data_IF_619835215921
#
_entry.id   IF_619835215921
#
_cell.length_a   1.000
_cell.length_b   1.000
_cell.length_c   1.000
_cell.angle_alpha   90.00
_cell.angle_beta   90.00
_cell.angle_gamma   90.00
#
_symmetry.space_group_name_H-M   'P 1'
#
loop_
_entity.id
_entity.type
_entity.pdbx_description
1 polymer ?
#
# COMPACT_ATOMS: atom_id res chain seq x y z
N UNK A 1 11.17 -14.86 -16.66
CA UNK A 1 12.29 -14.69 -15.33
C UNK A 1 12.26 -16.59 -15.67
N UNK A 2 11.38 -17.22 -15.13
CA UNK A 2 12.07 -18.96 -15.48
C UNK A 2 12.31 -19.07 -16.49
N UNK A 3 11.66 -18.58 -17.59
CA UNK A 3 12.50 -18.66 -18.82
C UNK A 3 14.01 -18.65 -19.57
N UNK A 4 14.51 -17.93 -18.31
CA UNK A 4 16.30 -17.31 -18.52
C UNK A 4 17.15 -17.51 -17.62
N UNK A 5 16.47 -18.78 -16.43
CA UNK A 5 17.40 -19.91 -16.25
C UNK A 5 16.93 -21.39 -16.80
N UNK A 6 18.37 -22.33 -16.49
CA UNK A 6 17.97 -23.87 -16.99
C UNK A 6 17.53 -24.24 -16.21
N UNK A 7 16.29 -24.56 -16.25
CA UNK A 7 15.17 -25.03 -15.99
C UNK A 7 14.90 -26.03 -16.68
N UNK A 8 14.55 -27.72 -15.93
CA UNK A 8 13.64 -28.67 -16.29
C UNK A 8 12.39 -28.64 -16.01
N UNK A 9 11.16 -28.79 -16.99
CA UNK A 9 10.31 -29.16 -16.01
C UNK A 9 9.45 -30.49 -16.55
N UNK A 10 9.04 -31.11 -15.50
CA UNK A 10 8.81 -32.76 -15.80
C UNK A 10 7.28 -32.94 -15.38
N UNK A 11 6.67 -33.84 -15.55
CA UNK A 11 5.73 -34.34 -15.38
C UNK A 11 5.54 -35.16 -14.75
N UNK A 12 4.68 -36.09 -13.81
CA UNK A 12 4.90 -37.20 -12.81
C UNK A 12 3.64 -38.05 -12.84
N UNK A 13 2.47 -37.28 -13.28
CA UNK A 13 0.95 -37.54 -13.89
C UNK A 13 0.06 -37.60 -13.11
N UNK A 14 1.00 -36.21 -11.65
CA UNK A 14 -0.18 -35.42 -11.05
C UNK A 14 0.22 -34.06 -11.41
N UNK A 15 0.54 -33.66 -12.74
CA UNK A 15 0.76 -31.91 -12.73
C UNK A 15 2.21 -32.12 -12.93
N UNK A 16 2.73 -30.97 -13.72
CA UNK A 16 3.93 -30.37 -14.25
C UNK A 16 4.52 -29.81 -13.21
N UNK A 17 5.90 -29.87 -12.91
CA UNK A 17 6.56 -29.58 -11.76
C UNK A 17 8.30 -29.07 -12.09
N UNK A 18 8.86 -27.82 -11.41
CA UNK A 18 10.35 -27.99 -11.69
C UNK A 18 11.46 -28.85 -10.46
N UNK A 19 11.51 -29.33 -11.75
CA UNK A 19 12.57 -30.33 -10.87
C UNK A 19 14.20 -29.92 -11.10
N UNK A 20 14.76 -29.78 -9.34
CA UNK A 20 15.92 -29.32 -8.75
C UNK A 20 15.79 -29.03 -7.18
N UNK A 21 14.26 -28.61 -6.72
CA UNK A 21 14.13 -27.99 -5.60
C UNK A 21 14.97 -26.79 -5.51
N UNK A 22 16.14 -26.93 -4.23
CA UNK A 22 16.22 -25.61 -3.74
C UNK A 22 17.32 -25.16 -5.18
N UNK A 23 17.70 -25.70 -5.47
CA UNK A 23 18.87 -24.57 -6.91
C UNK A 23 18.16 -24.30 -7.37
N UNK A 24 16.71 -24.63 -7.84
CA UNK A 24 15.77 -24.00 -8.67
C UNK A 24 15.10 -22.67 -8.17
N UNK A 25 15.40 -22.67 -6.86
CA UNK A 25 15.09 -21.32 -6.59
C UNK A 25 16.60 -19.99 -6.33
N UNK A 26 17.55 -21.01 -6.15
CA UNK A 26 18.58 -20.09 -6.88
C UNK A 26 19.26 -19.66 -8.17
N UNK A 27 18.85 -20.53 -8.92
CA UNK A 27 18.74 -19.93 -10.31
C UNK A 27 18.03 -19.26 -10.94
N UNK A 28 16.57 -18.83 -10.34
CA UNK A 28 15.32 -18.08 -10.35
C UNK A 28 16.06 -16.72 -9.70
N UNK A 29 16.46 -16.71 -8.49
CA UNK A 29 16.90 -15.41 -8.01
C UNK A 29 18.22 -15.37 -8.99
N UNK A 30 19.02 -15.68 -9.29
CA UNK A 30 20.65 -15.45 -9.74
C UNK A 30 20.02 -14.85 -11.12
N UNK A 31 18.77 -15.23 -11.81
CA UNK A 31 17.98 -14.48 -12.88
C UNK A 31 17.56 -13.31 -12.90
N UNK A 32 17.24 -13.01 -11.57
CA UNK A 32 15.89 -11.58 -11.47
C UNK A 32 16.92 -10.67 -11.65
N UNK A 33 18.07 -10.21 -11.44
CA UNK A 33 18.91 -8.86 -12.21
C UNK A 33 19.88 -9.06 -13.29
N UNK A 34 19.96 -10.35 -14.36
CA UNK A 34 20.18 -10.39 -15.47
C UNK A 34 19.12 -9.94 -16.46
N UNK A 35 19.03 -8.51 -17.03
CA UNK A 35 18.83 -8.04 -18.15
C UNK A 35 18.74 -8.08 -19.61
N UNK A 36 20.25 -8.40 -19.68
CA UNK A 36 20.43 -8.65 -20.81
C UNK A 36 20.74 -9.76 -21.26
N UNK A 37 19.69 -10.34 -22.45
CA UNK A 37 19.61 -11.44 -22.82
C UNK A 37 17.80 -12.14 -22.52
N UNK A 38 17.16 -11.15 -21.44
CA UNK A 38 16.07 -11.81 -20.61
C UNK A 38 15.23 -12.13 -21.91
N UNK A 39 14.46 -13.24 -21.47
CA UNK A 39 13.28 -13.44 -22.47
C UNK A 39 12.02 -12.89 -22.29
N UNK A 40 11.29 -12.16 -22.95
CA UNK A 40 10.25 -11.74 -23.19
C UNK A 40 8.68 -12.17 -23.80
N UNK A 41 7.94 -12.07 -22.97
CA UNK A 41 6.65 -12.92 -23.29
C UNK A 41 5.81 -11.47 -23.72
N UNK A 42 6.15 -10.87 -23.78
CA UNK A 42 5.51 -9.43 -24.33
C UNK A 42 5.71 -8.41 -25.03
N UNK A 43 4.63 -7.87 -25.94
CA UNK A 43 5.10 -6.68 -27.12
C UNK A 43 6.59 -6.12 -27.18
N UNK A 44 7.00 -6.29 -25.85
CA UNK A 44 8.38 -5.23 -25.76
C UNK A 44 9.06 -5.93 -25.43
N UNK A 45 10.87 -6.01 -25.51
CA UNK A 45 11.92 -6.58 -24.69
C UNK A 45 13.15 -5.52 -24.84
N UNK A 46 13.96 -5.37 -23.50
CA UNK A 46 14.74 -4.87 -22.71
C UNK A 46 16.02 -4.71 -23.73
N UNK A 47 16.30 -3.58 -24.45
CA UNK A 47 17.86 -3.53 -25.34
C UNK A 47 18.25 -3.29 -24.82
N UNK A 48 18.19 -2.06 -23.68
CA UNK A 48 19.56 -1.65 -22.66
C UNK A 48 18.38 -1.24 -21.21
N UNK A 49 19.15 -0.87 -20.25
CA UNK A 49 18.88 -0.52 -19.00
C UNK A 49 20.34 0.18 -18.29
N UNK A 50 19.93 1.35 -18.18
CA UNK A 50 20.84 2.46 -17.15
C UNK A 50 20.57 2.29 -15.93
N UNK A 51 20.78 1.90 -14.56
CA UNK A 51 20.63 1.49 -13.35
C UNK A 51 20.98 3.14 -12.61
N UNK A 52 22.00 3.78 -13.41
CA UNK A 52 22.54 5.07 -12.82
C UNK A 52 21.73 6.18 -13.28
N UNK A 53 21.63 6.02 -14.42
CA UNK A 53 20.25 7.02 -15.17
C UNK A 53 19.05 7.16 -14.99
N UNK A 54 18.87 5.67 -14.38
CA UNK A 54 17.56 5.05 -13.61
C UNK A 54 16.44 5.35 -15.66
N UNK A 55 16.97 4.88 -16.54
CA UNK A 55 16.61 4.52 -17.85
C UNK A 55 16.75 3.78 -18.38
N UNK A 56 15.26 2.93 -19.24
CA UNK A 56 15.42 1.72 -20.18
C UNK A 56 14.85 1.94 -21.25
N UNK A 57 15.79 1.65 -22.24
CA UNK A 57 15.76 1.52 -23.34
C UNK A 57 14.60 0.04 -24.11
N UNK A 58 13.39 -0.37 -24.54
CA UNK A 58 12.65 -1.32 -24.97
C UNK A 58 12.45 -0.80 -26.61
N UNK A 59 12.53 -2.20 -27.20
CA UNK A 59 12.32 -2.43 -28.26
C UNK A 59 11.25 -3.67 -28.75
N UNK A 60 10.69 -3.45 -30.00
CA UNK A 60 9.83 -4.49 -29.94
C UNK A 60 9.86 -5.66 -30.46
N UNK A 61 9.13 -6.93 -29.46
CA UNK A 61 9.87 -8.35 -29.47
C UNK A 61 9.16 -8.61 -31.01
N UNK A 62 10.08 -9.28 -31.84
CA UNK A 62 9.86 -10.11 -32.81
C UNK A 62 9.11 -11.33 -32.81
N UNK A 63 9.41 -11.61 -31.52
CA UNK A 63 8.48 -12.90 -31.52
C UNK A 63 7.59 -13.06 -31.28
N UNK A 64 6.68 -11.68 -30.73
CA UNK A 64 5.65 -11.06 -29.93
C UNK A 64 4.15 -11.75 -30.80
N UNK A 65 3.25 -12.74 -30.66
CA UNK A 65 2.72 -13.58 -31.51
C UNK A 65 1.72 -11.87 -31.70
N UNK A 66 0.53 -11.28 -31.16
CA UNK A 66 0.24 -10.39 -30.99
C UNK A 66 -0.89 -10.85 -29.09
N UNK A 67 -1.83 -9.91 -29.42
CA UNK A 67 -2.82 -9.52 -28.07
C UNK A 67 -3.74 -10.93 -28.47
N UNK A 68 -4.97 -10.95 -27.70
CA UNK A 68 -6.06 -11.88 -27.66
C UNK A 68 -6.14 -11.70 -29.03
N UNK A 69 -6.75 -10.31 -29.79
CA UNK A 69 -6.98 -9.66 -31.30
C UNK A 69 -6.35 -9.70 -32.18
N UNK A 70 -5.11 -10.44 -31.89
CA UNK A 70 -4.09 -10.43 -32.34
C UNK A 70 -3.17 -8.97 -33.28
N UNK A 71 -3.53 -8.28 -31.95
CA UNK A 71 -2.80 -6.85 -32.48
C UNK A 71 -1.49 -7.00 -31.74
N UNK A 72 -0.14 -5.95 -32.65
CA UNK A 72 0.68 -5.86 -32.58
C UNK A 72 1.31 -4.62 -32.29
N UNK A 73 2.45 -4.09 -31.38
CA UNK A 73 2.54 -3.13 -30.98
C UNK A 73 3.17 -2.16 -32.81
N UNK A 74 3.12 -1.02 -32.83
CA UNK A 74 3.19 -0.37 -33.59
C UNK A 74 4.38 0.73 -33.27
N UNK A 75 4.91 1.14 -31.95
CA UNK A 75 6.02 2.11 -32.00
C UNK A 75 7.21 1.09 -31.52
N UNK A 76 8.23 1.80 -32.65
CA UNK A 76 9.43 0.89 -32.50
C UNK A 76 10.51 0.74 -31.62
N UNK A 77 10.08 2.02 -31.00
CA UNK A 77 11.33 2.17 -29.67
C UNK A 77 10.40 3.08 -28.47
N UNK A 78 10.29 2.10 -27.20
CA UNK A 78 10.52 2.77 -25.95
C UNK A 78 11.37 3.13 -24.75
N UNK A 79 11.30 4.31 -24.43
CA UNK A 79 12.34 4.93 -23.53
C UNK A 79 11.67 5.34 -22.35
N UNK A 80 11.98 4.48 -21.51
CA UNK A 80 11.35 4.39 -19.72
C UNK A 80 12.22 5.94 -19.27
N UNK A 81 11.83 6.57 -18.03
CA UNK A 81 12.61 7.47 -17.73
C UNK A 81 12.13 7.88 -16.35
N UNK A 82 12.99 7.74 -15.26
CA UNK A 82 12.28 8.57 -14.13
C UNK A 82 12.14 9.24 -14.52
N UNK A 83 10.33 10.08 -13.98
CA UNK A 83 10.35 11.55 -13.84
C UNK A 83 9.59 11.79 -12.03
N UNK A 84 10.26 13.02 -11.86
CA UNK A 84 10.69 13.33 -10.10
C UNK A 84 8.81 14.25 -10.40
N UNK A 85 8.07 14.05 -9.46
CA UNK A 85 6.58 14.37 -9.14
C UNK A 85 6.33 15.74 -9.23
N UNK A 86 7.50 17.24 -9.11
CA UNK A 86 7.30 18.41 -8.75
C UNK A 86 7.49 19.08 -10.24
N UNK A 87 8.44 17.88 -11.40
CA UNK A 87 8.46 18.60 -12.55
C UNK A 87 8.02 17.59 -14.02
N UNK A 88 7.50 16.48 -13.72
CA UNK A 88 7.16 15.83 -14.93
C UNK A 88 5.66 16.59 -15.29
N UNK A 89 4.80 16.93 -15.11
CA UNK A 89 4.11 17.77 -15.90
C UNK A 89 4.45 18.73 -16.48
N UNK A 90 5.56 19.77 -16.40
CA UNK A 90 6.82 20.68 -17.35
C UNK A 90 7.41 19.82 -18.28
N UNK A 91 7.60 19.09 -17.83
CA UNK A 91 8.91 17.45 -18.92
C UNK A 91 7.77 17.08 -19.85
N UNK A 92 6.20 17.08 -19.71
CA UNK A 92 5.22 16.64 -20.36
C UNK A 92 4.70 18.01 -21.17
N UNK A 93 4.19 19.12 -20.36
CA UNK A 93 3.90 20.27 -21.56
C UNK A 93 5.07 20.72 -22.50
N UNK A 94 6.54 20.52 -21.81
CA UNK A 94 7.50 20.91 -23.15
C UNK A 94 7.79 20.11 -24.14
N UNK A 95 6.98 18.78 -24.12
CA UNK A 95 7.42 17.73 -25.09
C UNK A 95 8.96 16.78 -24.60
N UNK A 96 9.51 17.04 -23.50
CA UNK A 96 10.85 16.10 -23.33
C UNK A 96 10.05 14.95 -22.51
N UNK A 97 9.34 13.90 -22.02
CA UNK A 97 8.16 13.53 -22.14
C UNK A 97 6.74 13.50 -22.71
N UNK A 98 6.60 12.50 -23.87
CA UNK A 98 5.40 12.16 -24.52
C UNK A 98 4.17 11.32 -24.12
N UNK A 99 4.56 10.46 -23.02
CA UNK A 99 3.29 9.59 -22.24
C UNK A 99 3.55 9.71 -20.29
N UNK A 100 2.88 10.20 -19.85
CA UNK A 100 2.55 10.07 -18.40
C UNK A 100 1.58 9.01 -18.12
N UNK A 101 1.98 8.00 -17.28
CA UNK A 101 1.20 6.86 -16.90
C UNK A 101 1.18 6.81 -15.34
N UNK A 102 0.14 6.36 -14.63
CA UNK A 102 -0.07 5.95 -13.45
C UNK A 102 -0.53 7.62 -12.39
N UNK A 103 -1.11 8.23 -13.23
CA UNK A 103 -1.49 9.56 -12.65
C UNK A 103 -2.48 9.06 -11.29
N UNK A 104 -2.71 9.30 -10.17
CA UNK A 104 -3.18 9.26 -8.92
C UNK A 104 -3.49 10.32 -8.03
N UNK A 105 -2.99 11.54 -8.05
CA UNK A 105 -3.21 12.40 -6.97
C UNK A 105 -3.73 13.42 -7.57
N UNK A 106 -4.87 13.87 -6.81
CA UNK A 106 -5.55 14.90 -7.72
C UNK A 106 -5.66 16.10 -8.13
N UNK A 107 -4.28 16.68 -7.96
CA UNK A 107 -4.20 18.13 -8.10
C UNK A 107 -3.11 17.71 -10.12
N UNK A 108 -2.24 16.61 -9.90
CA UNK A 108 -2.30 15.80 -11.20
C UNK A 108 -2.65 15.65 -12.18
N UNK A 109 -3.93 14.63 -11.91
CA UNK A 109 -5.20 14.71 -12.61
C UNK A 109 -5.50 15.92 -12.97
N UNK A 110 -6.02 16.94 -12.54
CA UNK A 110 -6.82 18.12 -12.86
C UNK A 110 -5.73 18.96 -13.62
N UNK A 111 -4.66 19.05 -13.54
CA UNK A 111 -3.72 19.42 -14.40
C UNK A 111 -3.33 18.72 -15.57
N UNK A 112 -3.51 17.39 -15.74
CA UNK A 112 -3.42 16.67 -16.97
C UNK A 112 -5.20 16.67 -17.52
N UNK A 113 -5.73 17.02 -17.18
CA UNK A 113 -7.22 16.98 -17.62
C UNK A 113 -7.30 18.72 -18.15
N UNK A 114 -7.30 19.83 -17.53
CA UNK A 114 -6.84 20.58 -17.93
C UNK A 114 -5.96 21.20 -19.72
N UNK A 115 -5.44 20.08 -19.86
CA UNK A 115 -4.03 19.91 -20.83
C UNK A 115 -4.92 19.60 -21.78
N UNK A 116 -5.24 18.42 -21.42
CA UNK A 116 -6.39 17.53 -22.53
C UNK A 116 -7.46 18.34 -23.12
N UNK A 117 -8.26 19.58 -22.10
CA UNK A 117 -9.08 20.09 -22.91
C UNK A 117 -8.43 21.48 -23.92
N UNK A 118 -7.23 21.61 -24.00
CA UNK A 118 -6.44 22.52 -25.34
C UNK A 118 -6.63 21.43 -26.38
N UNK A 119 -6.84 20.49 -26.37
CA UNK A 119 -6.71 19.42 -27.76
C UNK A 119 -5.70 19.32 -28.57
N UNK A 120 -4.46 19.72 -27.69
CA UNK A 120 -2.53 19.31 -27.87
C UNK A 120 -2.89 18.00 -27.48
N UNK A 121 -3.25 17.90 -26.53
CA UNK A 121 -3.33 16.35 -25.42
C UNK A 121 -4.44 15.67 -25.36
N UNK A 122 -4.22 14.23 -25.54
CA UNK A 122 -4.84 12.87 -25.21
C UNK A 122 -4.84 12.29 -23.89
N UNK A 123 -5.85 12.00 -23.27
CA UNK A 123 -6.25 11.19 -22.05
C UNK A 123 -6.72 9.67 -22.32
N UNK A 124 -6.59 8.90 -21.61
CA UNK A 124 -7.43 7.67 -20.88
C UNK A 124 -7.28 7.50 -19.38
N UNK A 125 -8.47 7.19 -18.85
CA UNK A 125 -8.72 6.84 -17.87
C UNK A 125 -9.43 5.37 -17.02
N UNK A 126 -9.02 5.01 -16.33
CA UNK A 126 -9.59 3.09 -16.27
C UNK A 126 -9.29 3.10 -14.32
N UNK A 127 -10.61 2.16 -14.21
CA UNK A 127 -10.46 1.98 -12.51
C UNK A 127 -9.51 1.46 -12.07
N UNK A 128 -8.20 1.81 -11.39
CA UNK A 128 -7.00 0.73 -10.88
C UNK A 128 -7.37 -0.16 -10.20
N UNK A 129 -7.08 -1.34 -10.60
CA UNK A 129 -7.06 -2.70 -9.94
C UNK A 129 -6.42 -3.11 -8.75
N UNK A 130 -6.44 -2.03 -7.82
CA UNK A 130 -5.35 -1.80 -6.61
C UNK A 130 -6.11 -1.05 -5.46
N UNK A 131 -5.42 -1.11 -3.96
CA UNK A 131 -5.83 0.18 -3.21
C UNK A 131 -4.81 0.19 -1.85
N UNK A 132 -5.11 1.28 -1.65
CA UNK A 132 -3.92 1.69 -0.23
C UNK A 132 -4.52 1.22 0.69
N UNK A 133 -3.70 0.50 1.91
CA UNK A 133 -4.00 0.23 3.25
C UNK A 133 -2.84 0.95 4.17
N UNK A 134 -3.22 0.62 5.50
CA UNK A 134 -2.74 0.16 6.67
C UNK A 134 -2.83 -1.19 7.07
N UNK A 135 -1.19 -1.74 7.12
CA UNK A 135 -1.16 -2.51 7.89
C UNK A 135 -0.90 -2.45 9.39
N UNK A 136 -1.68 -3.31 9.67
CA UNK A 136 -0.85 -3.76 11.53
C UNK A 136 0.30 -4.97 11.65
N UNK A 137 1.04 -4.79 12.89
CA UNK A 137 1.66 -5.69 13.08
C UNK A 137 0.61 -6.08 14.26
N UNK A 138 0.06 -7.80 14.09
CA UNK A 138 -0.72 -8.48 15.15
C UNK A 138 -0.20 -9.42 16.03
N UNK A 139 0.98 -9.74 16.40
CA UNK A 139 1.82 -10.37 17.21
C UNK A 139 2.55 -10.04 18.30
N UNK A 140 1.99 -8.61 18.67
CA UNK A 140 2.82 -7.83 19.70
C UNK A 140 2.26 -6.50 19.71
N UNK A 141 2.60 -5.62 21.14
CA UNK A 141 2.34 -4.45 21.77
C UNK A 141 0.89 -4.26 20.91
N UNK A 142 0.18 -3.27 21.72
CA UNK A 142 -1.35 -2.55 21.40
C UNK A 142 -1.75 -3.29 20.28
N UNK A 143 -1.37 -3.30 19.36
CA UNK A 143 -2.25 -3.31 17.86
C UNK A 143 -2.34 -5.12 17.72
N UNK A 144 -1.96 -5.72 18.79
CA UNK A 144 -2.57 -7.56 18.82
C UNK A 144 -3.81 -7.55 19.05
N UNK A 145 -4.31 -6.47 19.75
CA UNK A 145 -5.65 -6.41 20.14
C UNK A 145 -6.64 -5.96 18.80
N UNK A 146 -7.67 -6.54 18.54
CA UNK A 146 -8.46 -6.05 17.61
C UNK A 146 -9.51 -4.98 17.74
N UNK A 147 -9.20 -4.15 18.92
CA UNK A 147 -10.16 -3.32 19.76
C UNK A 147 -9.60 -2.74 19.61
N UNK A 148 -8.00 -2.34 19.55
CA UNK A 148 -7.42 -1.32 19.13
C UNK A 148 -7.26 -0.82 17.59
N UNK A 149 -6.95 -1.65 16.62
CA UNK A 149 -7.24 -1.84 15.16
C UNK A 149 -8.46 -1.68 14.63
N UNK A 150 -9.65 -1.58 15.70
CA UNK A 150 -11.25 -0.93 15.40
C UNK A 150 -10.98 -0.10 15.73
N UNK A 151 -10.70 0.93 16.60
CA UNK A 151 -10.57 2.03 17.08
C UNK A 151 -9.94 2.98 16.52
N UNK A 152 -8.58 2.65 16.17
CA UNK A 152 -7.86 3.31 14.69
C UNK A 152 -8.89 3.65 13.47
N UNK A 153 -9.44 2.27 13.15
CA UNK A 153 -10.39 2.13 12.07
C UNK A 153 -11.79 3.35 11.96
N UNK A 154 -12.37 2.96 13.05
CA UNK A 154 -13.35 4.45 13.50
C UNK A 154 -12.66 5.92 13.58
N UNK A 155 -11.40 6.10 13.86
CA UNK A 155 -10.94 7.49 14.19
C UNK A 155 -10.59 8.01 12.56
N UNK A 156 -10.31 6.95 11.43
CA UNK A 156 -9.78 7.58 10.38
C UNK A 156 -11.24 8.03 9.58
N UNK A 157 -11.32 9.26 8.95
CA UNK A 157 -11.98 9.71 8.03
C UNK A 157 -11.76 9.37 6.85
N UNK A 158 -11.86 7.94 5.90
CA UNK A 158 -11.12 7.59 5.05
C UNK A 158 -12.21 7.82 3.74
N UNK A 159 -13.42 8.43 4.14
CA UNK A 159 -13.71 9.05 2.83
C UNK A 159 -13.40 10.94 2.69
N UNK A 160 -13.12 11.40 3.74
CA UNK A 160 -12.24 12.88 3.78
C UNK A 160 -11.19 12.29 2.91
N UNK A 161 -10.48 11.47 3.80
CA UNK A 161 -8.65 11.17 3.13
C UNK A 161 -9.08 10.78 1.47
N UNK A 162 -9.93 10.44 1.12
CA UNK A 162 -10.32 9.46 -0.06
C UNK A 162 -10.49 10.77 -1.45
N UNK A 163 -11.28 11.81 -0.92
CA UNK A 163 -11.84 12.90 -1.07
C UNK A 163 -10.75 13.84 -1.29
N UNK A 164 -9.72 14.15 -0.72
CA UNK A 164 -8.68 15.05 -0.49
C UNK A 164 -8.02 14.75 -1.65
N UNK A 165 -7.01 13.32 -0.87
CA UNK A 165 -5.89 12.81 -1.34
C UNK A 165 -6.11 12.50 -3.12
N UNK A 166 -7.14 12.04 -3.09
CA UNK A 166 -7.63 11.61 -5.26
C UNK A 166 -8.45 12.29 -5.52
N UNK A 167 -8.84 14.29 -4.85
CA UNK A 167 -9.24 14.87 -5.52
C UNK A 167 -11.20 14.55 -5.99
N UNK A 168 -11.26 13.25 -5.10
CA UNK A 168 -12.75 12.77 -5.60
C UNK A 168 -12.52 11.47 -6.69
N UNK A 169 -11.51 11.08 -7.41
CA UNK A 169 -10.98 10.31 -7.98
C UNK A 169 -11.15 8.81 -7.77
N UNK A 170 -10.79 8.34 -6.25
CA UNK A 170 -10.90 7.28 -5.68
C UNK A 170 -11.86 6.90 -4.51
N UNK A 171 -11.96 5.67 -4.18
CA UNK A 171 -13.01 5.68 -3.57
C UNK A 171 -12.71 4.64 -2.01
N UNK A 172 -13.52 5.11 -0.71
CA UNK A 172 -12.97 3.94 0.01
C UNK A 172 -13.54 2.72 -0.66
N UNK A 173 -12.40 1.53 0.17
CA UNK A 173 -12.97 -0.12 -0.05
C UNK A 173 -12.77 -0.68 1.50
N UNK A 174 -14.07 -1.03 1.20
CA UNK A 174 -13.81 -2.29 2.87
C UNK A 174 -13.65 -3.81 3.35
N UNK A 175 -12.51 -3.77 1.95
CA UNK A 175 -11.28 -5.35 2.70
C UNK A 175 -10.42 -4.96 1.42
N UNK A 176 -9.65 -6.28 1.33
CA UNK A 176 -8.45 -6.11 0.51
C UNK A 176 -8.85 -6.81 -1.50
N UNK A 177 -9.88 -5.75 -1.47
CA UNK A 177 -10.46 -5.79 -3.32
C UNK A 177 -10.25 -4.95 -3.64
N UNK A 178 -9.93 -4.32 -4.76
CA UNK A 178 -10.53 -3.11 -5.78
C UNK A 178 -12.00 -3.33 -6.15
N UNK A 179 -12.89 -2.38 -6.34
CA UNK A 179 -13.94 -2.34 -6.52
C UNK A 179 -14.27 -2.15 -8.23
N UNK A 180 -12.75 -2.23 -9.09
CA UNK A 180 -12.47 -2.52 -10.50
C UNK A 180 -12.86 -4.14 -10.77
N UNK A 181 -12.47 -4.70 -9.69
CA UNK A 181 -12.86 -6.45 -9.82
C UNK A 181 -14.14 -7.49 -10.01
N UNK A 182 -14.40 -7.69 -11.19
CA UNK A 182 -15.71 -8.46 -11.39
C UNK A 182 -16.50 -8.89 -9.75
N UNK A 183 -15.65 -9.96 -9.59
CA UNK A 183 -16.20 -10.59 -8.28
C UNK A 183 -16.88 -9.43 -7.03
N UNK A 184 -16.06 -8.12 -6.96
CA UNK A 184 -16.92 -7.05 -6.33
C UNK A 184 -17.90 -6.48 -6.97
N UNK A 185 -18.10 -6.49 -8.21
CA UNK A 185 -19.03 -5.97 -9.09
C UNK A 185 -20.16 -6.71 -8.79
N UNK A 186 -20.28 -8.27 -9.11
CA UNK A 186 -21.00 -9.13 -8.64
C UNK A 186 -21.74 -9.28 -7.24
N UNK A 187 -20.92 -8.98 -6.15
CA UNK A 187 -21.13 -9.02 -5.06
C UNK A 187 -21.28 -7.68 -4.07
N UNK A 188 -21.30 -6.80 -4.63
CA UNK A 188 -21.39 -5.27 -3.79
C UNK A 188 -22.43 -5.30 -2.95
N UNK A 189 -23.37 -6.31 -3.22
CA UNK A 189 -24.80 -5.85 -1.84
C UNK A 189 -24.24 -6.87 -1.12
N UNK A 190 -24.10 -8.00 -0.94
CA UNK A 190 -23.33 -8.74 -0.13
C UNK A 190 -22.27 -8.24 1.19
N UNK A 191 -21.45 -7.68 0.28
CA UNK A 191 -20.21 -7.01 0.77
C UNK A 191 -21.01 -6.14 2.00
N UNK A 192 -21.46 -4.77 1.37
CA UNK A 192 -22.16 -3.91 2.12
C UNK A 192 -22.92 -4.23 2.90
N UNK A 193 -23.91 -5.37 3.25
CA UNK A 193 -24.49 -5.99 4.12
C UNK A 193 -23.77 -6.46 5.51
N UNK A 194 -22.51 -7.52 5.25
CA UNK A 194 -21.86 -8.38 5.54
C UNK A 194 -20.71 -7.67 6.44
N UNK A 195 -19.99 -6.53 5.73
CA UNK A 195 -18.72 -5.92 5.89
C UNK A 195 -19.09 -4.85 7.33
N UNK A 196 -18.26 -4.90 7.93
CA UNK A 196 -18.46 -3.06 9.05
C UNK A 196 -17.77 -1.85 8.14
N UNK A 197 -18.02 -1.39 7.65
CA UNK A 197 -17.63 0.05 7.17
C UNK A 197 -16.99 0.78 7.41
N UNK A 198 -16.71 0.49 9.19
CA UNK A 198 -15.79 1.25 9.89
C UNK A 198 -16.04 2.85 9.91
N UNK A 199 -17.13 3.63 9.86
CA UNK A 199 -17.49 5.04 8.98
C UNK A 199 -16.92 5.76 10.57
N UNK A 200 -16.38 7.10 10.21
CA UNK A 200 -16.01 8.07 11.23
C UNK A 200 -16.24 7.84 12.64
N UNK A 201 -16.30 7.34 13.64
CA UNK A 201 -16.97 8.03 14.84
C UNK A 201 -16.19 8.01 16.08
N UNK A 202 -15.60 8.84 16.75
CA UNK A 202 -14.70 9.04 17.69
C UNK A 202 -15.37 8.03 18.91
N UNK A 203 -16.78 8.66 19.07
CA UNK A 203 -17.51 7.81 20.21
C UNK A 203 -17.09 6.17 20.47
N UNK A 204 -17.18 6.01 19.25
CA UNK A 204 -17.67 4.39 18.75
C UNK A 204 -16.01 3.42 19.25
N UNK A 205 -14.80 4.60 18.31
CA UNK A 205 -13.74 3.97 18.95
C UNK A 205 -13.41 3.87 20.71
N UNK A 206 -13.91 4.89 21.51
CA UNK A 206 -13.76 4.78 22.74
C UNK A 206 -14.48 3.65 23.29
N UNK A 207 -16.12 3.34 23.03
CA UNK A 207 -16.71 2.25 22.77
C UNK A 207 -15.84 0.72 23.39
N UNK A 208 -15.16 0.98 21.86
CA UNK A 208 -14.75 -0.40 21.71
C UNK A 208 -13.07 -0.60 22.50
N UNK A 209 -12.91 0.64 22.50
CA UNK A 209 -11.14 0.60 23.51
C UNK A 209 -11.74 0.40 24.93
N UNK A 210 -12.83 0.78 25.48
CA UNK A 210 -13.26 1.40 27.37
C UNK A 210 -13.70 -0.47 27.29
N UNK A 211 -14.70 -1.25 25.99
CA UNK A 211 -14.97 -2.62 26.11
C UNK A 211 -13.93 -3.52 26.81
N UNK A 212 -12.80 -3.04 25.68
CA UNK A 212 -11.72 -4.17 25.67
C UNK A 212 -10.89 -3.93 26.93
N UNK A 213 -10.32 -2.86 27.57
CA UNK A 213 -10.11 -2.52 28.93
C UNK A 213 -8.81 -1.58 28.87
N UNK A 214 -8.79 -1.06 27.92
CA UNK A 214 -7.90 0.44 27.80
C UNK A 214 -8.42 1.71 28.32
N UNK A 215 -8.73 1.49 29.81
CA UNK A 215 -10.04 2.24 30.73
C UNK A 215 -8.66 3.15 32.08
N UNK A 216 -7.57 2.46 32.28
CA UNK A 216 -6.42 2.91 32.69
C UNK A 216 -5.28 4.09 32.76
N UNK A 217 -5.38 4.73 33.79
CA UNK A 217 -3.90 5.86 33.75
C UNK A 217 -2.49 5.13 33.96
N UNK A 218 -0.90 5.64 33.72
CA UNK A 218 0.29 5.24 34.08
C UNK A 218 0.59 4.18 35.08
N UNK A 219 -0.53 4.82 36.40
CA UNK A 219 -0.47 4.99 37.76
C UNK A 219 -1.49 2.98 37.98
N UNK A 220 -2.24 3.10 36.68
CA UNK A 220 -3.28 2.23 37.56
C UNK A 220 -4.23 2.33 37.59
N UNK A 221 -4.71 3.57 37.38
CA UNK A 221 -5.78 4.29 38.40
C UNK A 221 -6.92 4.18 36.89
N UNK A 222 -8.15 5.01 37.21
CA UNK A 222 -8.97 4.72 36.16
C UNK A 222 -8.88 6.20 35.58
N UNK A 223 -8.90 6.02 33.99
CA UNK A 223 -8.60 7.13 32.70
C UNK A 223 -9.34 8.31 33.02
N UNK A 224 -8.44 9.07 33.03
CA UNK A 224 -9.49 10.23 33.48
C UNK A 224 -9.86 11.26 32.06
N UNK A 225 -9.70 10.61 30.84
CA UNK A 225 -9.79 11.36 29.97
C UNK A 225 -9.03 12.49 29.27
N UNK A 226 -7.40 12.07 30.23
CA UNK A 226 -6.34 13.16 29.89
C UNK A 226 -5.17 12.16 29.54
N UNK A 227 -4.05 12.18 28.70
CA UNK A 227 -2.75 11.62 28.67
C UNK A 227 -3.35 10.22 27.79
N UNK A 228 -2.26 9.27 27.98
CA UNK A 228 -2.20 8.18 27.44
C UNK A 228 -3.14 7.08 28.38
N UNK A 229 -3.80 6.30 26.90
CA UNK A 229 -4.83 5.06 27.87
C UNK A 229 -3.97 3.98 28.24
N UNK A 230 -4.30 3.08 29.32
CA UNK A 230 -3.26 1.78 29.47
C UNK A 230 -4.45 0.94 29.55
N UNK A 231 -3.81 -0.65 29.51
CA UNK A 231 -4.93 -1.82 29.53
C UNK A 231 -3.46 -2.47 30.68
N UNK A 232 -4.37 -3.37 31.61
CA UNK A 232 -3.35 -4.43 32.21
C UNK A 232 -3.67 -5.66 31.48
N UNK A 233 -2.60 -6.25 31.17
CA UNK A 233 -2.10 -7.06 30.33
C UNK A 233 -1.28 -8.55 31.31
N UNK A 234 -1.61 -9.72 30.42
CA UNK A 234 -0.92 -10.48 30.90
C UNK A 234 0.45 -11.07 30.60
N UNK A 235 1.87 -11.89 31.70
CA UNK A 235 2.45 -11.82 30.83
C UNK A 235 3.06 -12.16 29.20
N UNK A 236 2.08 -12.89 29.01
CA UNK A 236 2.37 -13.81 27.63
C UNK A 236 1.59 -12.31 26.74
N UNK A 237 0.56 -11.74 26.88
CA UNK A 237 0.07 -10.34 26.14
C UNK A 237 1.36 -9.24 26.43
N UNK A 238 2.09 -8.99 26.76
CA UNK A 238 2.98 -8.08 27.02
C UNK A 238 4.01 -8.13 26.63
N UNK A 239 4.42 -9.69 26.19
CA UNK A 239 5.81 -9.99 25.38
C UNK A 239 6.94 -9.50 25.99
N UNK A 240 7.48 -8.83 24.67
CA UNK A 240 8.48 -7.60 24.77
C UNK A 240 8.46 -6.04 24.48
N UNK A 241 7.10 -6.16 24.63
CA UNK A 241 7.05 -4.81 24.03
C UNK A 241 8.04 -3.67 25.28
N UNK A 242 8.29 -2.94 24.40
CA UNK A 242 9.64 -2.22 25.45
C UNK A 242 9.11 -1.07 26.47
N UNK A 243 7.57 -0.60 25.95
CA UNK A 243 6.68 0.45 26.39
C UNK A 243 6.23 -0.34 27.79
N UNK A 244 5.89 -1.58 28.11
CA UNK A 244 5.33 -1.85 29.00
C UNK A 244 5.83 -1.37 30.45
N UNK A 245 4.90 -1.34 31.39
CA UNK A 245 4.78 -0.60 33.03
C UNK A 245 4.56 -1.68 33.98
N UNK A 246 5.85 -2.29 34.64
CA UNK A 246 5.49 -2.82 35.74
C UNK A 246 5.00 -2.41 36.82
N UNK A 247 3.92 -2.14 37.70
CA UNK A 247 3.66 -1.51 38.39
C UNK A 247 4.32 -2.13 40.31
N UNK A 248 4.32 -1.84 41.51
CA UNK A 248 5.09 -2.00 42.45
C UNK A 248 3.66 -3.30 42.85
N UNK A 249 3.15 -3.74 42.74
CA UNK A 249 1.99 -4.91 42.82
C UNK A 249 1.81 -5.78 42.22
N UNK A 250 3.20 -5.54 40.83
CA UNK A 250 3.21 -6.37 40.09
C UNK A 250 2.46 -6.77 39.05
N UNK A 251 1.52 -5.89 38.42
CA UNK A 251 0.77 -5.57 37.74
C UNK A 251 1.53 -5.27 36.29
N UNK A 252 1.14 -5.70 35.05
CA UNK A 252 1.65 -5.41 33.94
C UNK A 252 0.91 -4.23 33.09
N UNK A 253 1.06 -2.85 32.64
CA UNK A 253 0.19 -2.10 32.10
C UNK A 253 0.79 -1.61 30.35
N UNK A 254 0.14 -1.87 29.68
CA UNK A 254 0.71 -2.00 28.02
C UNK A 254 0.07 -0.41 28.32
N UNK A 255 0.73 0.55 27.91
CA UNK A 255 0.45 1.82 26.80
C UNK A 255 -0.49 1.56 25.37
N UNK A 256 -1.10 2.53 25.24
CA UNK A 256 -1.17 2.55 24.11
C UNK A 256 -1.12 3.66 22.99
N UNK A 257 -0.02 3.18 23.28
CA UNK A 257 0.98 3.86 21.84
C UNK A 257 1.39 2.95 20.53
N UNK A 258 0.63 3.33 19.42
CA UNK A 258 0.96 2.99 18.24
C UNK A 258 2.16 3.66 17.74
N UNK A 259 3.27 2.72 17.10
CA UNK A 259 4.62 3.44 16.09
C UNK A 259 4.19 2.81 14.77
N UNK A 260 3.99 3.51 13.88
CA UNK A 260 4.25 3.81 12.88
C UNK A 260 4.94 4.01 11.47
N UNK A 261 5.45 3.25 10.70
CA UNK A 261 6.63 3.48 9.59
C UNK A 261 5.76 3.86 7.83
N UNK A 262 6.35 5.06 7.82
CA UNK A 262 5.76 5.33 6.15
C UNK A 262 7.19 6.49 5.67
N UNK A 263 7.15 6.29 4.44
CA UNK A 263 8.11 7.26 3.67
C UNK A 263 7.48 8.73 3.84
N UNK A 264 8.80 9.80 3.71
CA UNK A 264 9.00 10.89 4.32
C UNK A 264 7.54 11.59 3.61
N UNK A 265 7.13 11.30 2.42
CA UNK A 265 6.25 12.23 1.42
C UNK A 265 4.83 11.23 1.34
N UNK A 266 4.48 10.35 2.21
CA UNK A 266 3.48 9.58 2.38
C UNK A 266 2.22 10.16 3.05
N UNK A 267 0.76 10.63 2.37
CA UNK A 267 0.07 11.39 2.83
C UNK A 267 -0.72 11.21 3.39
N UNK A 268 -0.92 9.83 3.72
CA UNK A 268 -1.17 9.32 4.97
C UNK A 268 -0.22 9.55 6.44
N UNK A 269 0.40 9.61 5.99
CA UNK A 269 1.44 10.25 7.40
C UNK A 269 1.10 11.71 7.81
N UNK A 270 0.80 12.53 6.81
CA UNK A 270 0.29 13.87 7.14
C UNK A 270 -1.09 14.29 7.76
N UNK A 271 -2.27 12.85 7.29
CA UNK A 271 -2.94 13.06 7.88
C UNK A 271 -3.02 12.29 9.45
N UNK A 272 -2.00 10.76 9.27
CA UNK A 272 -2.17 10.28 10.81
C UNK A 272 -1.61 11.63 12.00
N UNK A 273 -0.49 12.51 10.94
CA UNK A 273 0.02 13.54 11.96
C UNK A 273 -0.82 14.99 12.49
N UNK A 274 -1.43 15.23 11.74
CA UNK A 274 -2.60 15.98 12.00
C UNK A 274 -4.17 16.38 12.59
N UNK A 275 -4.22 14.72 12.61
CA UNK A 275 -5.54 13.77 13.38
C UNK A 275 -5.23 13.46 14.94
N UNK A 276 -4.50 12.89 14.48
CA UNK A 276 -2.78 12.47 16.29
C UNK A 276 -2.33 13.76 17.03
N UNK A 277 -2.86 14.84 17.08
CA UNK A 277 -2.44 15.83 18.51
C UNK A 277 -2.05 14.77 19.62
N UNK A 278 -0.69 14.94 20.60
CA UNK A 278 -0.32 14.20 21.18
C UNK A 278 -0.33 12.72 22.14
N UNK A 279 -1.95 13.36 22.26
CA UNK A 279 -2.72 11.81 22.44
C UNK A 279 -4.17 12.38 22.22
N UNK A 280 -4.40 12.02 21.03
CA UNK A 280 -5.95 12.16 20.90
C UNK A 280 -6.97 10.74 21.19
N UNK A 281 -8.14 11.04 22.23
CA UNK A 281 -8.58 9.80 22.98
C UNK A 281 -7.51 9.16 23.86
N UNK A 282 -6.34 9.28 24.26
CA UNK A 282 -5.36 8.19 24.99
C UNK A 282 -4.55 7.47 24.47
N UNK A 283 -4.30 8.08 22.82
CA UNK A 283 -3.48 6.94 21.72
C UNK A 283 -2.57 8.17 21.23
N UNK A 284 -1.68 7.56 21.17
CA UNK A 284 -0.53 8.15 20.82
C UNK A 284 0.20 7.28 19.80
N UNK A 285 0.15 8.31 18.59
CA UNK A 285 0.42 7.86 17.34
C UNK A 285 2.12 8.44 17.40
N UNK A 286 2.64 7.56 16.89
CA UNK A 286 4.28 8.25 16.62
C UNK A 286 4.83 7.68 15.47
N UNK A 287 5.18 8.79 14.43
CA UNK A 287 5.50 8.65 13.33
C UNK A 287 7.24 8.02 13.23
N UNK A 288 7.66 6.88 13.38
CA UNK A 288 9.26 6.40 12.57
C UNK A 288 9.23 7.04 11.42
N UNK A 289 10.03 7.80 10.98
CA UNK A 289 10.69 7.77 9.13
C UNK A 289 11.17 6.90 8.87
N UNK A 290 10.90 6.30 7.94
CA UNK A 290 12.00 5.08 7.41
C UNK A 290 12.55 6.11 6.55
N UNK A 291 13.82 6.00 6.86
CA UNK A 291 14.44 6.64 5.81
C UNK A 291 14.91 5.75 4.53
N UNK A 292 14.81 6.08 3.70
CA UNK A 292 14.58 5.05 2.56
C UNK A 292 15.86 5.02 2.02
N UNK A 293 16.17 3.66 1.91
CA UNK A 293 17.49 2.91 1.29
C UNK A 293 16.69 2.63 -0.44
#
# INVERSE_FOLDING_TARGET
MYASADLTVKDDGNGAYLDGGELVADEINASRYVYADRVSAGPYMIKSLDTGALTATLEINPNYAGNFEGQKPSIQTIVIVKAEDDTMMDAFKTGEINFLSQLSEGDQINTALDMAETGEFNYCHYTRNGYGKIMFQCDGGPTQFAAVRQAVAYLLDREEFATTFTGGYGSVVHGPYSTAQWMYQDSEEFFNDNLNTYSYDPAKAVEVLEADGWTLDAEGNEYSGTGLRYKEVTAEEAGDYALNVTLADGRILMPLHIMWASSENNPVSALLATEGGAYFLGIKLQNIAYGGQ
#
